data_IF_898738518470
#
_entry.id   IF_898738518470
#
_cell.length_a   1.000
_cell.length_b   1.000
_cell.length_c   1.000
_cell.angle_alpha   90.00
_cell.angle_beta   90.00
_cell.angle_gamma   90.00
#
_symmetry.space_group_name_H-M   'P 1'
#
loop_
_entity.id
_entity.type
_entity.pdbx_description
1 polymer ?
#
# COMPACT_ATOMS: atom_id res chain seq x y z
N UNK A 1 4.88 -0.88 -0.46
CA UNK A 1 4.36 0.34 -1.20
C UNK A 1 5.07 1.59 -1.34
N UNK A 2 5.13 2.87 -1.78
CA UNK A 2 6.71 4.20 -1.42
C UNK A 2 5.43 5.30 -1.93
N UNK A 3 6.54 6.20 -1.38
CA UNK A 3 6.41 7.61 -1.41
C UNK A 3 7.67 8.23 -1.46
N UNK A 4 7.87 9.33 -2.00
CA UNK A 4 9.06 10.05 -2.45
C UNK A 4 8.72 11.49 -2.80
N UNK A 5 9.11 12.46 -1.96
CA UNK A 5 9.46 13.79 -1.38
C UNK A 5 11.04 14.17 -2.06
N UNK A 6 10.62 15.48 -3.13
CA UNK A 6 11.66 15.91 -3.43
C UNK A 6 11.41 17.31 -3.73
N UNK A 7 12.67 18.04 -3.26
CA UNK A 7 12.40 19.80 -2.87
C UNK A 7 12.05 20.26 -4.11
N UNK A 8 10.51 21.39 -4.40
CA UNK A 8 10.32 21.65 -5.80
C UNK A 8 9.40 20.72 -6.42
N UNK A 9 9.53 19.37 -6.24
CA UNK A 9 8.43 19.07 -6.92
C UNK A 9 7.03 18.40 -6.07
N UNK A 10 5.94 17.76 -6.65
CA UNK A 10 4.88 17.42 -5.83
C UNK A 10 5.51 15.89 -5.71
N UNK A 11 4.87 15.68 -4.44
CA UNK A 11 5.35 13.97 -3.82
C UNK A 11 4.59 13.03 -4.61
N UNK A 12 5.29 11.88 -5.14
CA UNK A 12 4.75 10.99 -5.44
C UNK A 12 4.84 9.96 -4.73
N UNK A 13 3.19 9.23 -4.79
CA UNK A 13 2.44 8.09 -4.10
C UNK A 13 2.72 7.20 -4.34
N UNK A 14 2.86 5.68 -4.24
CA UNK A 14 2.45 4.60 -4.63
C UNK A 14 2.25 3.52 -3.86
N UNK A 15 0.73 2.94 -3.81
CA UNK A 15 -0.33 2.22 -2.98
C UNK A 15 -0.77 1.08 -3.79
N UNK A 16 -0.12 -0.36 -3.92
CA UNK A 16 -0.73 -1.19 -5.08
C UNK A 16 -2.29 -1.97 -4.84
N UNK A 17 -2.98 -1.55 -5.73
CA UNK A 17 -4.26 -1.97 -5.58
C UNK A 17 -5.39 -0.94 -5.52
N UNK A 18 -4.86 0.58 -4.94
CA UNK A 18 -5.62 1.20 -4.57
C UNK A 18 -5.56 2.31 -5.91
N UNK A 19 -6.79 2.96 -6.08
CA UNK A 19 -7.30 3.53 -7.40
C UNK A 19 -6.20 5.35 -6.67
N UNK A 20 -5.32 5.76 -7.84
CA UNK A 20 -4.44 6.93 -8.14
C UNK A 20 -5.28 8.15 -7.44
N UNK A 21 -6.59 8.10 -8.34
CA UNK A 21 -7.43 9.46 -7.43
C UNK A 21 -8.37 9.33 -6.59
N UNK A 22 -7.91 8.12 -5.30
CA UNK A 22 -8.36 7.96 -3.77
C UNK A 22 -6.76 8.64 -3.21
N UNK A 23 -5.72 8.06 -3.54
CA UNK A 23 -4.05 8.13 -2.98
C UNK A 23 -4.21 9.95 -3.11
N UNK A 24 -4.25 10.64 -4.25
CA UNK A 24 -4.03 11.90 -4.65
C UNK A 24 -4.75 12.61 -3.73
N UNK A 25 -6.10 12.50 -3.71
CA UNK A 25 -7.21 13.04 -2.60
C UNK A 25 -7.11 13.02 -0.89
N UNK A 26 -6.78 11.70 -0.37
CA UNK A 26 -6.86 11.22 0.82
C UNK A 26 -5.67 10.21 1.74
N UNK A 27 -4.70 10.50 0.72
CA UNK A 27 -3.25 9.95 1.64
C UNK A 27 -2.35 10.94 1.29
N UNK A 28 -1.47 11.68 2.81
CA UNK A 28 -0.65 12.14 2.63
C UNK A 28 1.12 11.65 2.46
N UNK A 29 2.17 12.02 2.37
CA UNK A 29 3.50 11.75 2.94
C UNK A 29 3.73 11.57 3.78
N UNK A 30 2.78 12.11 5.08
CA UNK A 30 3.15 11.69 6.80
C UNK A 30 2.35 10.74 6.76
N UNK A 31 0.88 10.32 6.37
CA UNK A 31 0.90 8.78 6.43
C UNK A 31 1.53 7.57 6.03
N UNK A 32 2.43 7.68 5.13
CA UNK A 32 3.73 6.85 4.41
C UNK A 32 4.56 6.14 5.73
N UNK A 33 4.97 7.71 5.84
CA UNK A 33 6.06 7.94 7.61
C UNK A 33 5.11 7.59 8.70
N UNK A 34 4.05 7.30 9.05
CA UNK A 34 3.33 7.28 9.94
C UNK A 34 3.11 5.46 10.33
N UNK A 35 2.52 5.29 8.96
CA UNK A 35 2.17 3.94 8.90
C UNK A 35 3.86 3.01 8.79
N UNK A 36 4.85 3.44 8.41
CA UNK A 36 6.26 2.73 8.58
C UNK A 36 6.63 2.93 9.99
N UNK A 37 6.35 4.05 10.31
CA UNK A 37 7.07 4.09 12.28
C UNK A 37 6.16 3.96 13.22
N UNK A 38 5.20 3.69 13.14
CA UNK A 38 3.77 3.49 13.93
C UNK A 38 3.51 1.96 13.52
N UNK A 39 3.83 1.30 12.92
CA UNK A 39 3.78 0.04 12.44
C UNK A 39 2.13 -0.43 12.22
N UNK A 40 1.56 1.02 11.80
CA UNK A 40 0.03 1.09 11.92
C UNK A 40 -0.25 0.69 10.11
N UNK A 41 -1.65 -0.01 10.02
CA UNK A 41 -2.58 0.14 8.46
C UNK A 41 -3.26 1.04 8.70
N UNK A 42 -3.57 1.02 7.07
CA UNK A 42 -3.81 2.61 6.76
C UNK A 42 -4.56 2.15 5.63
N UNK A 43 -6.54 2.24 6.01
CA UNK A 43 -7.66 1.69 5.33
C UNK A 43 -7.81 2.95 4.42
N UNK A 44 -8.48 3.05 2.72
CA UNK A 44 -8.96 3.62 2.47
C UNK A 44 -9.99 2.99 1.63
N UNK A 45 -11.53 4.23 1.49
CA UNK A 45 -12.76 3.02 0.84
C UNK A 45 -12.57 4.34 -0.99
N UNK A 46 -12.94 3.15 -1.46
CA UNK A 46 -12.72 3.57 -3.00
C UNK A 46 -14.01 2.88 -3.60
N UNK A 47 -14.73 3.57 -4.60
CA UNK A 47 -15.52 3.44 -5.60
C UNK A 47 -15.30 2.48 -6.73
N UNK A 48 -15.91 1.38 -7.06
CA UNK A 48 -15.30 0.93 -8.53
C UNK A 48 -16.36 0.41 -8.92
N UNK A 49 -16.62 0.11 -10.86
CA UNK A 49 -17.77 -0.56 -11.02
C UNK A 49 -17.28 -2.04 -11.62
N UNK A 50 -18.43 -3.14 -11.01
CA UNK A 50 -18.23 -4.29 -10.92
C UNK A 50 -19.24 -5.00 -11.81
N UNK A 51 -18.99 -5.83 -12.34
CA UNK A 51 -19.94 -7.39 -12.96
C UNK A 51 -20.18 -8.14 -12.04
N UNK A 52 -21.52 -8.84 -11.57
CA UNK A 52 -21.46 -9.89 -11.14
C UNK A 52 -22.82 -10.35 -11.98
N UNK A 53 -22.50 -11.90 -12.31
CA UNK A 53 -23.52 -12.38 -13.21
C UNK A 53 -24.11 -11.54 -14.25
N UNK A 54 -23.43 -11.05 -15.50
CA UNK A 54 -23.62 -10.20 -16.39
C UNK A 54 -24.68 -8.52 -16.08
N UNK A 55 -24.50 -8.55 -14.26
CA UNK A 55 -24.99 -6.97 -14.04
C UNK A 55 -24.08 -6.20 -13.57
N UNK A 56 -24.27 -4.81 -13.98
CA UNK A 56 -23.18 -4.26 -13.37
C UNK A 56 -23.41 -2.97 -12.01
N UNK A 57 -22.75 -3.09 -11.52
CA UNK A 57 -22.92 -2.22 -10.10
C UNK A 57 -21.75 -1.52 -9.81
N UNK A 58 -22.01 -0.01 -9.27
CA UNK A 58 -21.35 0.75 -8.79
C UNK A 58 -20.98 0.22 -7.52
N UNK A 59 -20.03 -0.53 -6.33
CA UNK A 59 -19.50 -0.79 -5.44
C UNK A 59 -18.56 0.17 -4.92
N UNK A 60 -18.71 0.31 -3.49
CA UNK A 60 -17.96 0.57 -2.60
C UNK A 60 -17.09 -0.26 -1.74
N UNK A 61 -15.29 -0.20 -1.93
CA UNK A 61 -14.75 -0.96 -1.27
C UNK A 61 -13.81 -0.16 -0.28
N UNK A 62 -13.57 -0.98 0.53
CA UNK A 62 -12.70 -0.53 1.44
C UNK A 62 -11.54 -1.31 1.64
N UNK A 63 -10.71 -0.54 1.05
CA UNK A 63 -9.20 -1.15 1.21
C UNK A 63 -8.02 -1.03 1.97
N UNK A 64 -6.70 -1.72 2.50
CA UNK A 64 -5.49 -1.51 2.76
C UNK A 64 -5.21 -0.62 1.76
N UNK A 65 -4.96 0.53 1.79
CA UNK A 65 -4.17 1.18 1.29
C UNK A 65 -2.77 1.67 1.46
N UNK A 66 -2.34 1.74 2.84
CA UNK A 66 -1.12 1.29 3.57
C UNK A 66 -0.57 0.70 4.70
N UNK A 67 0.42 -0.10 4.52
CA UNK A 67 0.64 -1.51 5.37
C UNK A 67 2.01 -1.70 5.29
N UNK A 68 2.54 -1.33 6.73
CA UNK A 68 3.98 -1.41 7.23
C UNK A 68 4.41 -2.94 6.64
N UNK A 69 3.64 -4.06 6.68
CA UNK A 69 4.49 -5.42 6.13
C UNK A 69 4.94 -5.40 4.81
N UNK A 70 5.74 -6.04 4.88
CA UNK A 70 5.88 -6.61 3.38
C UNK A 70 5.77 -8.31 3.24
N UNK A 71 4.87 -8.51 3.29
CA UNK A 71 4.43 -9.67 2.73
C UNK A 71 4.65 -10.88 1.64
N UNK A 72 5.40 -10.22 0.83
CA UNK A 72 6.00 -10.51 -0.54
C UNK A 72 7.08 -11.28 -0.06
N UNK A 73 8.09 -10.70 0.83
CA UNK A 73 9.37 -11.08 1.22
C UNK A 73 9.61 -11.66 2.99
N UNK A 74 10.42 -12.56 2.98
CA UNK A 74 11.36 -12.98 4.32
C UNK A 74 11.98 -11.71 4.96
N UNK A 75 11.73 -11.02 6.04
CA UNK A 75 12.54 -9.98 6.89
C UNK A 75 13.60 -10.73 7.26
N UNK A 76 14.76 -10.52 7.15
CA UNK A 76 15.88 -11.05 7.83
C UNK A 76 15.94 -10.43 9.29
N UNK A 77 15.54 -10.97 10.76
CA UNK A 77 15.74 -10.33 11.95
C UNK A 77 17.01 -9.49 12.24
N UNK A 78 16.67 -8.09 12.62
CA UNK A 78 17.93 -7.49 13.00
C UNK A 78 18.56 -6.88 12.19
N UNK A 79 17.91 -7.06 10.61
CA UNK A 79 18.62 -6.69 9.11
C UNK A 79 17.50 -5.86 8.49
N UNK A 80 17.57 -4.66 7.64
CA UNK A 80 17.04 -4.35 6.79
C UNK A 80 16.79 -5.41 5.41
N UNK A 81 17.40 -6.06 5.21
CA UNK A 81 17.34 -7.13 4.57
C UNK A 81 16.29 -7.86 4.21
N UNK A 82 16.38 -8.60 2.67
CA UNK A 82 14.83 -9.04 2.99
C UNK A 82 15.46 -10.35 1.54
N UNK A 83 14.62 -11.84 2.31
CA UNK A 83 14.83 -12.87 1.53
C UNK A 83 13.31 -13.08 0.57
N UNK A 84 13.56 -13.90 -0.72
CA UNK A 84 12.43 -13.89 -1.54
C UNK A 84 11.97 -15.51 -0.70
N UNK A 85 10.55 -15.53 -0.64
CA UNK A 85 10.08 -16.76 -0.33
C UNK A 85 10.87 -18.11 -0.50
N UNK A 86 10.90 -19.23 0.06
CA UNK A 86 11.58 -20.60 -0.43
C UNK A 86 13.12 -19.79 -0.56
N UNK A 87 13.46 -19.30 0.09
CA UNK A 87 15.13 -19.15 -0.04
C UNK A 87 15.83 -19.96 1.15
N UNK A 88 16.81 -20.45 0.97
CA UNK A 88 17.82 -21.75 1.66
C UNK A 88 17.56 -21.25 3.09
N UNK A 89 17.90 -20.28 3.30
CA UNK A 89 17.81 -19.52 4.55
C UNK A 89 16.86 -19.01 5.52
N UNK A 90 15.26 -19.20 4.77
CA UNK A 90 14.32 -19.11 5.46
C UNK A 90 13.95 -20.24 5.70
N UNK A 91 14.53 -21.47 6.36
CA UNK A 91 14.21 -22.77 6.86
C UNK A 91 14.67 -22.79 8.18
#
# INVERSE_FOLDING_TARGET
MYALRVERKKDTKKAKGVKSNVIARSTTFEDYKQCLNDAIEMMRRQSCIRSKLHEVYTISETKIALSPHDDKRYIVSGSTDTLPWGHYRCK
#
